data_IF_850624694242
#
_entry.id   IF_850624694242
#
_cell.length_a   1.000
_cell.length_b   1.000
_cell.length_c   1.000
_cell.angle_alpha   90.00
_cell.angle_beta   90.00
_cell.angle_gamma   90.00
#
_symmetry.space_group_name_H-M   'P 1'
#
loop_
_entity.id
_entity.type
_entity.pdbx_description
1 polymer ?
#
# COMPACT_ATOMS: atom_id res chain seq x y z
N UNK A 1 27.84 16.65 13.70
CA UNK A 1 26.91 15.12 13.77
C UNK A 1 25.77 15.72 12.97
N UNK A 2 25.40 16.68 13.38
CA UNK A 2 23.87 17.04 12.32
C UNK A 2 24.03 17.58 11.40
N UNK A 3 23.30 17.80 9.97
CA UNK A 3 23.77 17.46 8.44
C UNK A 3 22.61 18.90 8.39
N UNK A 4 21.08 18.39 8.90
CA UNK A 4 20.34 19.25 8.21
C UNK A 4 19.39 19.34 9.47
N UNK A 5 18.51 20.28 10.04
CA UNK A 5 17.38 20.38 11.05
C UNK A 5 16.33 21.11 9.88
N UNK A 6 15.52 20.43 9.98
CA UNK A 6 13.52 20.98 9.72
C UNK A 6 12.56 21.28 10.45
N UNK A 7 11.84 21.81 10.66
CA UNK A 7 10.76 22.46 11.77
C UNK A 7 9.82 22.34 10.60
N UNK A 8 8.31 21.57 10.96
CA UNK A 8 7.39 21.59 9.66
C UNK A 8 6.20 21.08 10.80
N UNK A 9 4.98 21.43 10.12
CA UNK A 9 3.51 21.15 10.90
C UNK A 9 2.99 20.04 9.89
N UNK A 10 2.38 19.41 10.26
CA UNK A 10 1.54 17.78 9.52
C UNK A 10 2.47 17.56 8.67
N UNK A 11 4.12 17.15 8.43
CA UNK A 11 4.46 17.54 6.86
C UNK A 11 5.33 16.13 6.93
N UNK A 12 5.67 15.76 8.02
CA UNK A 12 6.61 14.86 8.39
C UNK A 12 5.93 13.10 7.22
N UNK A 13 6.78 12.50 6.70
CA UNK A 13 5.81 11.30 6.88
C UNK A 13 5.57 10.37 8.03
N UNK A 14 4.87 9.38 7.92
CA UNK A 14 4.30 8.60 9.27
C UNK A 14 3.83 9.85 10.24
N UNK A 15 3.28 10.68 10.25
CA UNK A 15 2.76 11.56 11.51
C UNK A 15 1.75 10.64 11.51
N UNK A 16 0.69 10.24 10.22
CA UNK A 16 -1.10 9.94 11.03
C UNK A 16 -2.10 11.09 10.88
N UNK A 17 -1.40 12.15 11.02
CA UNK A 17 -2.09 13.67 10.87
C UNK A 17 -1.80 14.10 9.81
N UNK A 18 -3.11 14.96 8.90
CA UNK A 18 -3.03 15.82 7.84
C UNK A 18 -3.69 16.70 7.61
N UNK A 19 -3.56 17.69 7.20
CA UNK A 19 -4.18 18.89 6.92
C UNK A 19 -4.23 18.79 5.36
N UNK A 20 -5.32 19.60 5.17
CA UNK A 20 -5.40 19.76 3.41
C UNK A 20 -6.48 21.48 3.54
N UNK A 21 -5.66 21.60 2.34
CA UNK A 21 -6.24 23.12 1.67
C UNK A 21 -6.93 22.73 0.60
N UNK A 22 -8.18 23.76 0.44
CA UNK A 22 -9.63 23.68 -0.75
C UNK A 22 -8.25 24.69 -1.55
N UNK A 23 -7.44 24.19 -2.74
CA UNK A 23 -7.22 25.20 -3.28
C UNK A 23 -7.49 25.21 -4.99
N UNK A 24 -7.83 26.09 -5.51
CA UNK A 24 -8.09 26.32 -6.87
C UNK A 24 -7.20 26.69 -8.21
N UNK A 25 -6.44 26.24 -8.82
CA UNK A 25 -5.93 26.32 -9.54
C UNK A 25 -6.54 26.70 -11.40
N UNK A 26 -6.45 26.77 -11.93
CA UNK A 26 -7.45 27.61 -12.84
C UNK A 26 -8.77 26.98 -12.99
N UNK A 27 -9.54 25.85 -13.57
CA UNK A 27 -10.57 25.78 -13.06
C UNK A 27 -11.02 24.44 -12.01
N UNK A 28 -9.79 23.52 -11.81
CA UNK A 28 -9.61 22.75 -11.24
C UNK A 28 -9.83 23.00 -9.57
N UNK A 29 -10.67 22.62 -8.74
CA UNK A 29 -10.18 22.72 -7.10
C UNK A 29 -9.49 21.34 -6.90
N UNK A 30 -8.82 21.21 -5.70
CA UNK A 30 -8.38 19.97 -5.75
C UNK A 30 -8.15 20.43 -4.20
N UNK A 31 -7.97 19.36 -3.10
CA UNK A 31 -7.65 19.33 -1.81
C UNK A 31 -6.18 18.17 -1.40
N UNK A 32 -5.24 19.09 -2.34
CA UNK A 32 -3.70 18.08 -1.78
C UNK A 32 -3.84 18.74 -0.04
N UNK A 33 -2.97 17.61 0.41
CA UNK A 33 -2.08 17.62 1.77
C UNK A 33 -1.33 18.86 1.85
N UNK A 34 -1.67 19.93 2.74
CA UNK A 34 -1.07 20.67 3.28
C UNK A 34 0.22 20.51 4.02
N UNK A 35 1.57 21.06 4.10
CA UNK A 35 2.79 21.06 4.35
C UNK A 35 3.48 22.33 4.01
N UNK A 36 3.37 22.42 6.06
CA UNK A 36 4.15 23.66 6.57
C UNK A 36 5.40 23.67 6.92
N UNK A 37 6.48 23.89 6.12
CA UNK A 37 7.86 23.70 6.13
C UNK A 37 8.50 24.61 6.02
N UNK A 38 9.96 24.32 6.72
CA UNK A 38 10.95 24.94 6.75
C UNK A 38 12.00 24.79 5.31
N UNK A 39 12.77 25.84 4.74
CA UNK A 39 13.26 25.19 3.55
C UNK A 39 14.38 23.94 3.35
N UNK A 40 15.06 23.44 4.64
CA UNK A 40 15.58 22.52 4.75
C UNK A 40 14.96 21.02 5.23
N UNK A 41 14.20 21.12 4.93
CA UNK A 41 12.69 19.93 5.02
C UNK A 41 12.83 19.34 3.65
N UNK A 42 13.20 19.78 2.70
CA UNK A 42 14.04 19.15 1.17
C UNK A 42 14.91 18.34 1.65
N UNK A 43 16.15 18.93 2.16
CA UNK A 43 17.39 18.42 2.28
C UNK A 43 17.12 17.23 3.39
N UNK A 44 16.69 17.61 4.53
CA UNK A 44 16.25 16.32 5.52
C UNK A 44 15.91 15.36 4.66
N UNK A 45 14.97 15.47 4.18
CA UNK A 45 14.21 14.09 3.53
C UNK A 45 14.70 13.67 2.19
N UNK A 46 16.00 14.45 2.02
CA UNK A 46 16.33 13.97 0.21
C UNK A 46 15.42 14.30 -0.32
N UNK A 47 14.69 15.19 -0.95
CA UNK A 47 13.66 15.22 -1.89
C UNK A 47 14.42 15.29 -2.60
N UNK A 48 13.65 15.30 -4.52
CA UNK A 48 14.40 15.59 -5.44
C UNK A 48 12.96 16.33 -6.39
N UNK A 49 13.75 17.52 -6.72
CA UNK A 49 13.28 17.75 -8.09
C UNK A 49 13.03 17.25 -9.19
N UNK A 50 11.79 17.84 -10.10
CA UNK A 50 11.51 16.22 -10.85
C UNK A 50 12.27 16.95 -12.46
N UNK A 51 12.84 18.08 -12.44
CA UNK A 51 14.01 18.06 -13.58
C UNK A 51 15.00 17.30 -13.00
N UNK A 52 15.51 16.75 -11.80
CA UNK A 52 16.40 15.77 -11.74
C UNK A 52 17.70 16.90 -11.04
N UNK A 53 17.94 17.98 -10.95
CA UNK A 53 18.80 18.79 -9.99
C UNK A 53 18.88 18.42 -8.88
N UNK A 54 18.45 17.56 -7.65
CA UNK A 54 18.22 17.36 -6.06
C UNK A 54 17.24 18.15 -5.54
N UNK A 55 17.57 18.71 -4.25
CA UNK A 55 16.47 19.50 -3.45
C UNK A 55 16.60 20.90 -3.23
N UNK A 56 17.93 21.32 -4.35
CA UNK A 56 18.22 22.60 -4.20
C UNK A 56 17.03 23.43 -4.84
N UNK A 57 16.70 23.04 -6.19
CA UNK A 57 15.30 24.22 -6.36
C UNK A 57 14.30 24.53 -5.64
N UNK A 58 14.19 23.14 -5.07
CA UNK A 58 13.17 23.48 -3.83
C UNK A 58 13.40 24.23 -2.80
N UNK A 59 14.40 24.38 -2.31
CA UNK A 59 14.70 25.31 -1.35
C UNK A 59 14.55 26.30 -1.19
N UNK A 60 15.07 26.69 -2.70
CA UNK A 60 14.84 28.32 -3.42
C UNK A 60 13.72 28.70 -4.00
N UNK A 61 12.97 27.46 -4.10
CA UNK A 61 11.37 28.24 -4.57
C UNK A 61 10.81 28.69 -2.58
N UNK A 62 10.66 27.81 -1.87
CA UNK A 62 10.08 28.13 -0.46
C UNK A 62 11.07 29.44 0.08
N UNK A 63 12.37 30.17 -0.30
CA UNK A 63 12.87 31.07 0.23
C UNK A 63 12.47 32.49 -0.19
N UNK A 64 12.00 32.00 -1.38
CA UNK A 64 11.31 33.20 -2.74
C UNK A 64 10.20 33.21 -2.35
N UNK A 65 9.69 32.77 -1.32
CA UNK A 65 7.87 32.96 -0.88
C UNK A 65 6.66 32.02 -1.77
N UNK A 66 7.04 31.31 -2.84
CA UNK A 66 6.73 30.39 -3.62
C UNK A 66 6.21 29.15 -2.80
N UNK A 67 5.45 28.53 -3.58
CA UNK A 67 5.08 27.17 -2.88
C UNK A 67 5.63 25.84 -3.74
N UNK A 68 6.05 24.76 -3.01
CA UNK A 68 6.35 23.46 -3.72
C UNK A 68 5.09 22.72 -3.86
N UNK A 69 4.76 21.55 -5.20
CA UNK A 69 4.11 20.95 -5.21
C UNK A 69 4.93 19.53 -6.02
N UNK A 70 4.28 17.95 -5.46
CA UNK A 70 4.20 17.13 -6.29
C UNK A 70 4.18 17.45 -7.99
N UNK A 71 4.87 16.51 -8.46
CA UNK A 71 4.60 15.87 -9.66
C UNK A 71 3.34 15.48 -9.85
N UNK A 72 2.60 14.89 -9.44
CA UNK A 72 1.33 13.88 -9.15
C UNK A 72 0.17 14.80 -8.88
N UNK A 73 0.95 16.34 -8.67
CA UNK A 73 -0.84 17.08 -8.51
C UNK A 73 -1.79 16.98 -9.15
N UNK A 74 -1.85 17.02 -10.31
CA UNK A 74 -2.43 16.93 -11.34
C UNK A 74 -3.35 15.22 -11.20
N UNK A 75 -4.92 15.46 -10.77
CA UNK A 75 -5.74 14.43 -11.21
C UNK A 75 -5.42 13.49 -12.62
N UNK A 76 -5.18 12.08 -12.53
CA UNK A 76 -4.82 11.36 -13.70
C UNK A 76 -6.30 12.14 -14.82
N UNK A 77 -7.17 12.25 -14.62
CA UNK A 77 -8.25 12.21 -15.45
C UNK A 77 -8.44 13.77 -16.01
N UNK A 78 -7.69 14.50 -15.42
CA UNK A 78 -7.39 16.16 -15.97
C UNK A 78 -6.41 15.88 -17.48
N UNK A 79 -7.50 17.06 -18.08
CA UNK A 79 -7.81 16.97 -19.60
C UNK A 79 -6.65 17.73 -19.86
N UNK A 80 -6.75 19.17 -19.01
CA UNK A 80 -6.51 20.62 -19.34
C UNK A 80 -4.60 20.69 -19.39
N UNK A 81 -3.82 21.54 -19.51
CA UNK A 81 -2.70 21.85 -19.38
C UNK A 81 -1.85 21.54 -17.93
N UNK A 82 -1.18 20.81 -18.21
CA UNK A 82 -0.32 19.96 -16.87
C UNK A 82 0.73 20.28 -16.47
N UNK A 83 1.42 21.98 -17.10
CA UNK A 83 2.35 22.78 -17.35
C UNK A 83 1.92 23.33 -15.04
N UNK A 84 2.71 23.13 -14.06
CA UNK A 84 2.68 23.51 -12.22
C UNK A 84 3.39 24.96 -12.62
N UNK A 85 4.72 24.41 -12.77
CA UNK A 85 5.42 25.68 -12.85
C UNK A 85 4.86 26.98 -13.45
N UNK A 86 4.97 27.91 -12.23
CA UNK A 86 4.75 29.35 -12.80
C UNK A 86 3.54 30.07 -12.46
N UNK A 87 2.60 28.45 -12.74
CA UNK A 87 0.90 28.84 -12.09
C UNK A 87 0.34 29.49 -10.50
N UNK A 88 -0.62 30.07 -10.70
CA UNK A 88 -1.15 30.51 -9.27
C UNK A 88 -2.49 29.50 -8.35
N UNK A 89 -1.86 29.32 -7.55
CA UNK A 89 -3.37 28.64 -7.00
C UNK A 89 -3.97 29.66 -5.64
N UNK A 90 -5.43 29.83 -5.39
CA UNK A 90 -5.79 30.46 -5.09
C UNK A 90 -6.84 29.61 -3.94
N UNK A 91 -6.40 29.84 -2.66
CA UNK A 91 -6.90 28.86 -1.37
C UNK A 91 -8.63 29.15 -1.78
N UNK A 92 -9.43 28.36 -1.99
CA UNK A 92 -10.83 28.78 -1.64
C UNK A 92 -11.65 28.77 -0.54
N UNK A 93 -11.30 29.08 0.54
CA UNK A 93 -11.70 29.58 1.93
C UNK A 93 -11.65 30.94 2.14
N UNK A 94 -10.24 31.36 1.42
CA UNK A 94 -9.45 32.42 1.72
C UNK A 94 -8.95 32.86 0.55
N UNK A 95 -9.75 33.36 -0.38
CA UNK A 95 -9.04 34.44 -1.75
C UNK A 95 -8.26 35.00 -1.52
N UNK A 96 -8.14 35.90 -0.38
CA UNK A 96 -6.85 36.80 -0.45
C UNK A 96 -5.35 35.66 -0.50
N UNK A 97 -5.05 34.59 -0.15
CA UNK A 97 -4.29 33.47 -0.09
C UNK A 97 -3.90 33.13 -1.22
N UNK A 98 -3.04 33.91 -2.26
CA UNK A 98 -2.79 33.16 -3.27
C UNK A 98 -1.09 32.67 -3.26
N UNK A 99 -0.69 31.19 -4.05
CA UNK A 99 0.38 31.11 -3.58
C UNK A 99 0.95 30.60 -5.26
N UNK A 100 2.06 31.15 -5.70
CA UNK A 100 3.00 30.89 -6.71
C UNK A 100 3.67 29.62 -6.85
N UNK A 101 3.29 28.51 -7.55
CA UNK A 101 3.81 27.47 -7.96
C UNK A 101 5.56 27.78 -8.13
N UNK A 102 6.87 27.79 -7.00
CA UNK A 102 8.18 27.95 -7.60
C UNK A 102 8.79 26.55 -8.07
N UNK A 103 8.27 25.13 -7.03
CA UNK A 103 9.36 24.25 -7.35
C UNK A 103 7.84 22.75 -7.51
N UNK A 104 8.57 22.21 -8.56
CA UNK A 104 8.20 20.64 -8.40
C UNK A 104 9.31 19.91 -8.16
N UNK A 105 8.57 18.81 -7.07
CA UNK A 105 9.44 18.09 -6.71
C UNK A 105 8.67 15.95 -7.66
N UNK A 106 9.99 15.73 -7.31
CA UNK A 106 9.60 14.15 -7.79
C UNK A 106 8.43 13.55 -7.07
N UNK A 107 7.42 12.50 -7.80
CA UNK A 107 6.72 12.23 -6.92
C UNK A 107 7.06 11.50 -5.55
N UNK A 108 6.75 11.72 -4.33
CA UNK A 108 6.60 11.38 -3.11
C UNK A 108 5.88 10.29 -2.19
N UNK A 109 6.36 9.33 -1.99
CA UNK A 109 5.12 8.68 -1.43
C UNK A 109 5.37 9.16 0.04
N UNK A 110 3.85 9.03 1.03
CA UNK A 110 3.92 9.37 2.13
C UNK A 110 4.13 8.57 3.30
N UNK A 111 3.02 7.01 2.82
CA UNK A 111 3.23 6.20 3.20
C UNK A 111 3.22 5.32 2.61
N UNK A 112 4.09 4.24 2.88
CA UNK A 112 3.72 2.76 1.97
C UNK A 112 2.32 1.82 1.65
N UNK A 113 1.58 2.33 2.62
CA UNK A 113 0.22 1.73 2.60
C UNK A 113 -1.32 2.77 1.84
N UNK A 114 -0.76 3.79 2.09
CA UNK A 114 -1.82 4.50 1.50
C UNK A 114 -2.00 4.69 0.31
N UNK A 115 -2.89 4.93 -0.34
CA UNK A 115 -3.81 5.06 -1.99
C UNK A 115 -2.97 6.36 -2.42
N UNK A 116 -2.34 6.49 -3.54
CA UNK A 116 -1.96 7.33 -4.20
C UNK A 116 -2.27 9.16 -4.50
N UNK A 117 -3.78 9.22 -4.29
CA UNK A 117 -3.73 10.53 -3.98
C UNK A 117 -3.65 11.19 -2.92
N UNK A 118 -3.35 10.23 -1.47
CA UNK A 118 -3.06 11.04 -0.56
C UNK A 118 -1.57 11.80 -0.46
N UNK A 119 -0.78 10.84 -1.80
CA UNK A 119 0.73 11.91 -2.03
C UNK A 119 0.41 13.22 -2.71
N UNK A 120 -0.62 13.75 -3.17
CA UNK A 120 -0.14 14.81 -3.43
C UNK A 120 -0.52 15.67 -2.24
N UNK A 121 0.69 16.83 -2.64
CA UNK A 121 0.55 17.89 -1.85
C UNK A 121 0.79 19.44 -1.91
N UNK A 122 0.86 20.33 -1.10
CA UNK A 122 1.65 21.19 -1.72
C UNK A 122 2.28 21.79 0.00
N UNK A 123 3.56 21.98 -0.31
CA UNK A 123 4.63 22.65 0.67
C UNK A 123 4.64 24.21 0.53
N UNK A 124 4.35 24.22 1.80
CA UNK A 124 4.36 26.14 1.92
C UNK A 124 5.34 26.11 2.57
N UNK A 125 6.11 27.73 3.03
CA UNK A 125 6.46 27.69 4.14
C UNK A 125 5.78 28.18 5.24
N UNK A 126 7.22 27.50 6.15
CA UNK A 126 6.77 27.45 7.83
C UNK A 126 6.74 28.89 8.13
N UNK A 127 5.67 29.52 8.50
CA UNK A 127 5.84 31.07 9.04
C UNK A 127 7.05 31.48 10.67
N UNK A 128 7.85 31.98 10.81
CA UNK A 128 9.08 32.19 12.14
C UNK A 128 7.89 32.88 12.96
N UNK A 129 7.34 33.57 12.56
CA UNK A 129 6.24 34.03 13.97
C UNK A 129 5.64 33.18 14.68
N UNK A 130 5.41 32.10 14.25
CA UNK A 130 4.95 30.43 15.08
C UNK A 130 5.90 30.67 16.04
N UNK A 131 7.23 30.52 15.87
CA UNK A 131 8.62 30.22 16.23
C UNK A 131 8.69 31.23 17.36
N UNK A 132 8.51 32.42 17.22
CA UNK A 132 8.52 33.26 18.29
C UNK A 132 7.30 33.54 19.20
N UNK A 133 5.98 33.90 18.55
CA UNK A 133 4.86 33.60 19.52
C UNK A 133 4.23 32.18 19.85
N UNK A 134 5.25 31.43 20.55
CA UNK A 134 4.15 30.61 21.21
C UNK A 134 3.46 31.30 22.19
N UNK A 135 2.05 31.64 21.79
CA UNK A 135 1.34 32.04 22.65
C UNK A 135 0.50 31.15 22.99
N UNK A 136 -0.05 30.74 23.80
CA UNK A 136 -1.01 29.63 24.35
C UNK A 136 -1.66 28.90 23.18
N UNK A 137 -2.20 29.56 22.31
CA UNK A 137 -3.32 28.93 21.33
C UNK A 137 -3.36 28.37 20.33
N UNK A 138 -1.61 28.22 19.86
CA UNK A 138 -1.24 27.69 18.81
C UNK A 138 -0.43 26.24 19.67
N UNK A 139 -0.97 25.54 19.33
CA UNK A 139 -1.06 23.49 19.64
C UNK A 139 0.62 23.68 19.88
N UNK A 140 1.49 23.58 20.57
CA UNK A 140 2.73 22.70 20.51
C UNK A 140 2.99 21.08 19.68
N UNK A 141 1.85 20.64 19.76
CA UNK A 141 1.68 19.55 19.91
C UNK A 141 1.72 18.92 18.14
N UNK A 142 1.91 19.89 17.55
CA UNK A 142 1.72 19.77 15.77
C UNK A 142 2.97 20.02 15.50
N UNK A 143 4.31 20.75 15.96
CA UNK A 143 5.25 21.15 15.51
C UNK A 143 5.99 19.79 15.58
N UNK A 144 7.04 19.38 14.15
CA UNK A 144 7.90 18.70 14.23
C UNK A 144 8.98 19.37 13.86
N UNK A 145 10.08 18.68 14.70
CA UNK A 145 11.82 18.82 14.69
C UNK A 145 11.69 17.62 14.54
N UNK A 146 13.24 17.80 12.82
CA UNK A 146 13.75 16.35 12.14
C UNK A 146 14.94 16.50 12.26
N UNK A 147 16.18 16.32 12.21
CA UNK A 147 17.11 16.12 12.28
C UNK A 147 17.61 15.02 11.32
N UNK A 148 18.75 15.26 10.38
CA UNK A 148 19.14 14.07 9.50
C UNK A 148 20.65 14.56 10.33
N UNK A 149 20.98 13.58 10.46
CA UNK A 149 22.65 13.26 11.11
C UNK A 149 23.55 12.57 9.75
N UNK A 150 24.73 13.19 10.19
CA UNK A 150 25.78 12.97 9.24
C UNK A 150 26.17 10.79 8.86
N UNK A 151 26.67 10.64 7.99
CA UNK A 151 27.03 9.20 8.22
C UNK A 151 27.62 9.23 8.75
N UNK A 152 27.70 7.98 9.54
CA UNK A 152 28.54 7.24 10.80
C UNK A 152 28.34 7.79 11.63
N UNK A 153 27.47 8.63 11.99
CA UNK A 153 26.82 9.00 13.41
C UNK A 153 26.42 8.11 14.24
N UNK A 154 27.33 7.70 15.21
CA UNK A 154 27.21 6.82 16.53
C UNK A 154 25.49 6.33 17.03
N UNK A 155 24.94 5.57 16.70
CA UNK A 155 23.65 4.64 17.52
C UNK A 155 23.17 5.40 18.47
N UNK A 156 23.76 6.06 19.27
CA UNK A 156 23.78 6.63 20.56
C UNK A 156 23.97 7.45 20.45
N UNK A 157 23.58 8.70 19.52
CA UNK A 157 23.34 9.78 19.00
C UNK A 157 22.05 10.16 19.62
N UNK A 158 20.87 9.50 19.97
CA UNK A 158 19.37 10.11 20.26
C UNK A 158 19.57 10.04 21.98
N UNK A 159 20.51 9.35 22.11
CA UNK A 159 20.86 9.51 23.94
C UNK A 159 21.61 10.66 24.38
N UNK A 160 22.55 10.76 23.17
CA UNK A 160 23.58 12.25 23.77
C UNK A 160 22.98 13.24 23.19
N UNK A 161 21.76 13.01 22.52
CA UNK A 161 21.47 14.58 22.07
C UNK A 161 19.99 14.79 23.66
N UNK A 162 19.33 13.72 24.04
CA UNK A 162 18.56 13.87 25.25
C UNK A 162 19.19 14.28 26.39
N UNK A 163 20.75 13.89 27.01
CA UNK A 163 21.61 14.05 27.72
C UNK A 163 22.33 16.19 27.44
N UNK A 164 21.85 16.50 26.24
CA UNK A 164 22.41 17.73 26.03
C UNK A 164 21.16 19.08 25.83
N UNK A 165 19.93 18.21 25.77
CA UNK A 165 18.54 18.53 25.91
C UNK A 165 18.41 19.49 27.35
N UNK A 166 18.58 18.54 27.97
CA UNK A 166 18.22 19.12 29.48
C UNK A 166 19.22 20.23 30.11
N UNK A 167 20.28 20.09 29.62
CA UNK A 167 20.94 21.36 30.23
C UNK A 167 21.22 22.42 29.05
N UNK A 168 21.07 21.93 27.76
CA UNK A 168 21.36 23.44 26.65
C UNK A 168 20.38 23.49 25.46
N UNK A 169 19.38 23.04 25.64
CA UNK A 169 18.31 22.56 24.48
C UNK A 169 16.71 23.19 24.89
N UNK A 170 16.88 23.74 26.42
CA UNK A 170 15.43 23.83 27.06
C UNK A 170 15.46 25.13 26.89
N UNK A 171 14.22 26.39 26.25
CA UNK A 171 13.40 27.43 25.91
C UNK A 171 12.58 28.12 26.95
N UNK A 172 12.36 28.65 27.84
CA UNK A 172 11.58 28.88 29.10
C UNK A 172 10.84 26.95 29.52
N UNK A 173 9.43 27.30 28.90
CA UNK A 173 8.89 25.84 28.93
C UNK A 173 8.83 24.86 28.02
N UNK A 174 9.85 25.00 27.13
CA UNK A 174 9.83 24.28 25.90
C UNK A 174 11.24 22.96 26.41
N UNK A 175 10.73 22.32 26.13
CA UNK A 175 11.99 20.84 26.28
C UNK A 175 12.11 19.64 25.64
N UNK A 176 12.88 19.05 24.86
CA UNK A 176 12.74 18.11 24.42
C UNK A 176 12.62 16.69 25.06
N UNK A 177 10.82 16.05 24.72
CA UNK A 177 10.60 15.55 26.09
C UNK A 177 11.08 13.46 25.33
N UNK A 178 11.26 13.58 23.86
CA UNK A 178 11.91 12.69 23.34
C UNK A 178 12.33 12.46 21.99
N UNK A 179 13.83 11.96 21.94
CA UNK A 179 14.08 11.76 20.50
C UNK A 179 13.61 10.55 19.82
N UNK A 180 12.86 10.60 18.97
CA UNK A 180 12.70 9.12 18.18
C UNK A 180 13.90 8.87 16.40
N UNK A 181 14.38 7.17 16.74
CA UNK A 181 14.76 7.61 15.42
C UNK A 181 13.66 6.97 14.39
N UNK A 182 14.03 7.66 13.23
CA UNK A 182 12.93 7.81 11.86
C UNK A 182 12.41 6.37 12.02
N UNK A 183 13.27 5.36 11.44
CA UNK A 183 12.84 3.73 10.97
C UNK A 183 12.39 3.59 12.70
N UNK A 184 12.41 3.41 13.64
CA UNK A 184 11.61 3.26 14.47
C UNK A 184 9.84 3.27 14.72
N UNK A 185 9.94 5.08 13.90
CA UNK A 185 8.97 5.67 13.76
C UNK A 185 7.72 5.16 12.64
N UNK A 186 8.60 5.07 11.32
CA UNK A 186 8.13 4.38 10.76
C UNK A 186 7.39 3.16 10.79
N UNK A 187 8.38 2.21 11.73
CA UNK A 187 7.77 0.88 11.89
C UNK A 187 6.41 1.05 12.95
N UNK A 188 6.56 1.59 13.91
CA UNK A 188 5.57 1.92 14.62
C UNK A 188 4.26 2.53 14.18
N UNK A 189 4.09 3.34 13.29
CA UNK A 189 3.47 3.45 12.68
C UNK A 189 2.42 2.65 11.38
N UNK A 190 3.70 1.93 10.60
CA UNK A 190 3.17 0.66 10.18
C UNK A 190 2.38 -0.69 10.44
N UNK A 191 2.91 -0.30 11.69
CA UNK A 191 2.60 -1.94 12.36
C UNK A 191 1.16 -1.89 12.46
N UNK A 192 -0.28 -1.31 12.59
CA UNK A 192 -1.28 -1.61 12.18
C UNK A 192 -1.77 -1.94 11.06
N UNK A 193 -0.97 -1.80 9.77
CA UNK A 193 -1.00 -2.16 8.36
C UNK A 193 -0.86 -2.89 8.37
N UNK A 194 0.80 -3.64 9.26
CA UNK A 194 1.24 -4.88 8.87
C UNK A 194 0.35 -6.28 9.03
N UNK A 195 -0.56 -5.73 10.54
CA UNK A 195 -1.34 -6.58 11.10
C UNK A 195 -2.40 -7.07 10.26
N UNK A 196 -2.53 -6.13 10.00
CA UNK A 196 -4.28 -5.76 8.84
C UNK A 196 -4.18 -6.90 7.97
N UNK A 197 -2.66 -6.84 6.92
CA UNK A 197 -2.28 -7.55 5.90
C UNK A 197 -2.08 -9.10 6.76
N UNK A 198 -1.25 -9.11 7.58
CA UNK A 198 -1.11 -10.89 8.55
C UNK A 198 -2.69 -11.43 8.69
N UNK A 199 -2.91 -11.17 9.26
CA UNK A 199 -4.88 -10.89 9.32
C UNK A 199 -5.33 -11.71 8.35
N UNK A 200 -4.89 -10.55 7.41
CA UNK A 200 -5.93 -11.05 6.04
C UNK A 200 -5.35 -12.97 5.14
N UNK A 201 -3.87 -12.82 5.33
CA UNK A 201 -3.36 -14.24 5.09
C UNK A 201 -3.71 -15.15 5.73
N UNK A 202 -3.47 -14.75 7.31
CA UNK A 202 -4.34 -16.31 8.06
C UNK A 202 -6.42 -16.15 7.48
N UNK A 203 -6.64 -14.82 7.37
CA UNK A 203 -8.40 -15.62 6.88
C UNK A 203 -8.36 -16.27 5.24
N UNK A 204 -7.26 -16.08 4.51
CA UNK A 204 -7.19 -16.57 3.19
C UNK A 204 -6.58 -17.60 3.30
N UNK A 205 -5.80 -18.30 4.40
CA UNK A 205 -5.30 -19.69 4.51
C UNK A 205 -6.24 -20.51 5.10
N UNK A 206 -6.61 -19.92 5.93
CA UNK A 206 -8.04 -20.76 6.46
C UNK A 206 -9.17 -21.07 5.47
N UNK A 207 -9.67 -19.86 4.36
CA UNK A 207 -10.73 -20.58 3.62
C UNK A 207 -9.96 -21.48 2.41
N UNK A 208 -8.45 -21.30 1.93
CA UNK A 208 -8.11 -22.24 1.67
C UNK A 208 -8.19 -23.78 1.73
N UNK A 209 -7.74 -23.79 3.18
CA UNK A 209 -8.16 -25.00 3.73
C UNK A 209 -9.15 -25.85 3.73
N UNK A 210 -10.36 -25.23 4.16
CA UNK A 210 -11.58 -25.38 3.69
C UNK A 210 -11.89 -25.85 2.19
N UNK A 211 -11.53 -24.66 1.46
CA UNK A 211 -11.85 -25.75 -0.09
C UNK A 211 -11.21 -26.34 0.02
N UNK A 212 -10.00 -26.97 0.65
CA UNK A 212 -9.19 -28.21 0.10
C UNK A 212 -9.64 -29.06 0.33
N UNK A 213 -10.34 -29.34 1.87
CA UNK A 213 -11.56 -29.91 2.66
C UNK A 213 -12.30 -30.55 1.77
N UNK A 214 -13.38 -29.61 1.51
CA UNK A 214 -14.23 -29.37 0.37
C UNK A 214 -14.30 -30.33 -0.42
N UNK A 215 -12.80 -30.23 -1.24
CA UNK A 215 -12.53 -30.80 -2.73
C UNK A 215 -12.35 -32.04 -2.33
N UNK A 216 -11.80 -32.79 -1.29
CA UNK A 216 -11.41 -34.09 -1.02
C UNK A 216 -12.47 -34.76 -0.39
N UNK A 217 -13.69 -33.93 -0.22
CA UNK A 217 -14.66 -34.46 0.35
C UNK A 217 -15.84 -34.68 -0.50
N UNK A 218 -15.62 -34.13 -1.13
CA UNK A 218 -16.80 -34.18 -2.91
C UNK A 218 -15.92 -35.07 -3.78
N UNK A 219 -14.76 -35.28 -3.33
CA UNK A 219 -13.91 -36.17 -4.87
C UNK A 219 -13.61 -37.63 -4.11
N UNK A 220 -13.87 -37.51 -2.60
CA UNK A 220 -14.36 -39.41 -1.43
C UNK A 220 -15.11 -39.28 -2.01
N UNK A 221 -16.55 -39.32 -1.78
CA UNK A 221 -17.86 -39.26 -2.31
C UNK A 221 -18.33 -39.64 -3.15
N UNK A 222 -17.82 -39.26 -4.14
CA UNK A 222 -17.99 -39.19 -5.81
C UNK A 222 -17.11 -40.80 -6.42
N UNK A 223 -16.08 -40.63 -5.49
CA UNK A 223 -14.66 -42.15 -6.24
C UNK A 223 -15.39 -43.21 -5.43
N UNK A 224 -16.47 -42.98 -4.17
CA UNK A 224 -17.11 -44.28 -4.01
C UNK A 224 -18.19 -44.85 -4.53
N UNK A 225 -19.28 -43.30 -4.63
CA UNK A 225 -20.16 -43.73 -5.71
C UNK A 225 -19.72 -44.39 -6.84
N UNK A 226 -18.67 -44.35 -7.62
CA UNK A 226 -18.46 -44.70 -9.01
C UNK A 226 -17.53 -45.82 -9.32
N UNK A 227 -17.31 -46.38 -7.57
CA UNK A 227 -16.15 -47.59 -7.09
C UNK A 227 -16.82 -48.86 -8.85
N UNK A 228 -17.63 -49.34 -8.68
CA UNK A 228 -18.40 -50.40 -9.52
C UNK A 228 -17.75 -49.90 -11.02
N UNK A 229 -18.01 -48.70 -11.26
CA UNK A 229 -17.77 -48.38 -13.07
C UNK A 229 -16.72 -48.06 -12.87
N UNK A 230 -15.80 -47.78 -12.05
CA UNK A 230 -13.88 -47.85 -12.22
C UNK A 230 -13.45 -48.95 -12.50
N UNK A 231 -14.07 -50.01 -11.27
CA UNK A 231 -13.49 -51.56 -11.52
C UNK A 231 -13.67 -52.39 -12.84
N UNK A 232 -14.99 -51.64 -13.33
CA UNK A 232 -15.71 -52.34 -14.57
C UNK A 232 -14.59 -52.06 -15.76
N UNK A 233 -14.43 -50.43 -15.85
CA UNK A 233 -13.42 -49.87 -16.84
C UNK A 233 -11.80 -50.20 -16.74
N UNK A 234 -11.04 -50.54 -15.73
CA UNK A 234 -10.26 -51.53 -15.05
C UNK A 234 -10.48 -53.00 -15.59
N UNK A 235 -11.42 -53.84 -15.38
CA UNK A 235 -11.81 -54.80 -15.85
C UNK A 235 -11.45 -55.03 -17.72
N UNK A 236 -11.92 -53.78 -18.35
CA UNK A 236 -12.07 -53.84 -19.96
C UNK A 236 -10.51 -53.07 -20.41
N UNK A 237 -9.71 -53.16 -19.49
CA UNK A 237 -8.77 -52.44 -20.27
C UNK A 237 -8.19 -51.08 -19.91
N UNK A 238 -8.61 -50.04 -19.23
CA UNK A 238 -8.34 -48.97 -18.73
C UNK A 238 -7.15 -48.76 -17.84
N UNK A 239 -6.17 -48.20 -18.38
CA UNK A 239 -5.33 -48.21 -17.04
C UNK A 239 -5.38 -46.78 -16.16
N UNK A 240 -4.49 -47.43 -15.07
CA UNK A 240 -4.71 -46.36 -14.00
C UNK A 240 -4.75 -45.11 -13.85
N UNK A 241 -4.25 -44.78 -15.21
CA UNK A 241 -3.45 -43.17 -15.30
C UNK A 241 -4.96 -42.68 -16.11
N UNK A 242 -5.41 -43.22 -17.03
CA UNK A 242 -6.44 -42.84 -17.80
C UNK A 242 -7.25 -42.34 -17.00
N UNK A 243 -7.80 -43.08 -15.73
CA UNK A 243 -8.38 -42.62 -14.95
C UNK A 243 -8.28 -41.50 -13.92
N UNK A 244 -7.45 -41.68 -13.21
CA UNK A 244 -6.56 -40.34 -12.82
C UNK A 244 -6.68 -39.16 -13.84
N UNK A 245 -6.36 -39.15 -14.91
CA UNK A 245 -6.47 -37.83 -15.98
C UNK A 245 -7.96 -37.79 -15.94
N UNK A 246 -8.65 -38.52 -16.04
CA UNK A 246 -10.23 -38.61 -15.98
C UNK A 246 -10.96 -37.39 -15.31
N UNK A 247 -10.55 -37.90 -13.71
CA UNK A 247 -10.77 -37.43 -12.83
C UNK A 247 -9.97 -35.81 -12.49
N UNK A 248 -9.21 -35.64 -12.85
CA UNK A 248 -8.50 -34.02 -12.91
C UNK A 248 -9.09 -33.50 -14.02
N UNK A 249 -9.16 -33.94 -15.39
CA UNK A 249 -9.71 -33.53 -16.50
C UNK A 249 -11.63 -32.57 -15.73
N UNK A 250 -12.00 -33.07 -15.18
CA UNK A 250 -13.94 -33.48 -14.79
C UNK A 250 -13.32 -32.08 -13.23
N UNK A 251 -12.37 -31.96 -12.46
CA UNK A 251 -12.28 -31.40 -11.68
C UNK A 251 -11.56 -29.97 -12.08
N UNK A 252 -10.67 -29.98 -13.25
CA UNK A 252 -10.41 -28.77 -13.67
C UNK A 252 -10.97 -28.46 -14.48
N UNK A 253 -12.10 -28.98 -15.31
CA UNK A 253 -13.41 -28.19 -16.15
C UNK A 253 -14.48 -27.63 -15.35
N UNK A 254 -14.76 -28.11 -14.04
CA UNK A 254 -15.36 -27.39 -13.21
C UNK A 254 -14.74 -26.11 -12.55
N UNK A 255 -13.98 -25.97 -11.97
CA UNK A 255 -12.87 -25.09 -11.67
C UNK A 255 -13.10 -23.88 -12.73
N UNK A 256 -12.56 -24.18 -14.23
CA UNK A 256 -13.03 -23.60 -15.19
C UNK A 256 -14.31 -23.03 -15.55
N UNK A 257 -15.18 -23.58 -15.56
CA UNK A 257 -16.92 -23.46 -15.19
C UNK A 257 -17.27 -22.35 -14.46
N UNK A 258 -16.42 -22.46 -12.71
CA UNK A 258 -16.63 -21.59 -11.99
C UNK A 258 -15.92 -20.29 -11.82
N UNK A 259 -14.76 -20.38 -12.43
CA UNK A 259 -14.23 -19.22 -12.57
C UNK A 259 -14.36 -18.26 -13.87
N UNK A 260 -15.39 -18.55 -14.82
CA UNK A 260 -15.36 -17.55 -15.77
C UNK A 260 -16.41 -16.23 -15.08
N UNK A 261 -17.35 -16.94 -14.14
CA UNK A 261 -18.60 -16.18 -14.10
C UNK A 261 -17.99 -14.93 -12.52
N UNK A 262 -16.53 -15.68 -11.85
CA UNK A 262 -16.30 -15.45 -10.78
C UNK A 262 -15.32 -14.28 -11.24
N UNK A 263 -14.04 -14.46 -12.55
CA UNK A 263 -13.69 -13.62 -13.46
C UNK A 263 -14.55 -12.35 -13.54
N UNK A 264 -15.60 -12.60 -14.65
CA UNK A 264 -16.50 -11.16 -14.87
C UNK A 264 -17.20 -10.31 -13.07
N UNK A 265 -17.12 -10.94 -12.27
CA UNK A 265 -17.67 -10.12 -10.90
C UNK A 265 -16.92 -9.59 -10.49
N UNK A 266 -15.16 -10.17 -10.59
CA UNK A 266 -14.47 -9.61 -9.49
C UNK A 266 -14.00 -8.61 -10.76
N UNK A 267 -13.94 -8.52 -11.93
CA UNK A 267 -12.72 -7.50 -12.65
C UNK A 267 -14.50 -6.21 -12.26
N UNK A 268 -15.99 -6.03 -13.02
CA UNK A 268 -16.10 -5.45 -12.66
C UNK A 268 -16.29 -4.66 -10.65
N UNK A 269 -16.04 -5.59 -9.72
CA UNK A 269 -16.27 -5.09 -8.50
C UNK A 269 -14.96 -3.96 -8.61
N UNK A 270 -13.75 -4.71 -8.84
CA UNK A 270 -12.34 -3.82 -8.92
C UNK A 270 -12.81 -2.65 -9.95
N UNK A 271 -13.25 -2.90 -11.47
CA UNK A 271 -13.18 -1.42 -12.13
C UNK A 271 -14.16 -0.29 -11.37
N UNK A 272 -15.35 -0.70 -11.05
CA UNK A 272 -16.11 0.12 -10.30
C UNK A 272 -15.40 1.21 -9.01
N UNK A 273 -14.46 0.06 -8.64
CA UNK A 273 -13.63 1.01 -7.29
C UNK A 273 -14.64 0.33 -6.58
N UNK A 274 -15.30 -0.08 -5.86
CA UNK A 274 -16.23 -0.90 -4.91
C UNK A 274 -15.68 -1.08 -3.45
N UNK A 275 -14.56 -1.34 -3.70
CA UNK A 275 -13.59 -1.47 -2.48
C UNK A 275 -12.73 -0.88 -2.11
N UNK A 276 -12.46 0.02 -1.16
CA UNK A 276 -11.51 1.20 -0.73
C UNK A 276 -10.22 0.47 -1.19
N UNK A 277 -9.11 0.41 -2.36
CA UNK A 277 -7.96 -0.31 -2.39
C UNK A 277 -6.99 0.80 -2.24
N UNK A 278 -5.81 0.04 -1.63
CA UNK A 278 -4.51 0.63 -1.17
C UNK A 278 -3.58 0.88 -2.38
N UNK A 279 -4.17 0.25 -3.93
CA UNK A 279 -3.83 0.10 -4.83
C UNK A 279 -4.20 0.33 -6.12
N UNK A 280 -4.52 1.32 -7.28
CA UNK A 280 -5.08 1.50 -8.35
C UNK A 280 -5.27 0.23 -9.12
N UNK A 281 -6.40 -0.18 -9.21
CA UNK A 281 -6.80 -1.04 -10.59
C UNK A 281 -6.53 -0.84 -11.55
N UNK A 282 -5.67 -1.84 -12.24
CA UNK A 282 -5.43 -1.93 -13.13
C UNK A 282 -5.58 -3.53 -13.82
N UNK A 283 -5.99 -3.70 -15.62
CA UNK A 283 -6.36 -5.15 -15.65
C UNK A 283 -4.93 -5.70 -16.19
N UNK A 284 -3.90 -5.56 -16.15
CA UNK A 284 -2.75 -6.39 -16.19
C UNK A 284 -2.73 -6.85 -15.17
N UNK A 285 -2.55 -5.89 -13.73
CA UNK A 285 -2.56 -6.52 -12.22
C UNK A 285 -3.65 -7.67 -12.33
N UNK A 286 -5.00 -7.16 -12.51
CA UNK A 286 -5.97 -8.24 -12.68
C UNK A 286 -5.74 -9.51 -13.39
N UNK A 287 -5.46 -9.50 -14.18
CA UNK A 287 -5.15 -10.76 -15.20
C UNK A 287 -3.94 -11.55 -14.40
N UNK A 288 -2.83 -10.65 -14.24
CA UNK A 288 -1.64 -11.56 -13.09
C UNK A 288 -2.43 -12.58 -11.82
N UNK A 289 -2.96 -11.65 -11.31
CA UNK A 289 -3.70 -12.10 -9.96
C UNK A 289 -4.66 -13.27 -10.30
N UNK A 290 -5.56 -13.24 -10.96
CA UNK A 290 -6.29 -13.92 -11.60
C UNK A 290 -5.67 -15.46 -11.92
N UNK A 291 -4.82 -15.08 -12.75
CA UNK A 291 -4.02 -16.43 -13.28
C UNK A 291 -3.11 -17.24 -12.13
N UNK A 292 -2.22 -16.61 -11.22
CA UNK A 292 -2.03 -16.80 -9.65
C UNK A 292 -3.04 -17.98 -9.18
N UNK A 293 -4.03 -17.20 -8.90
CA UNK A 293 -5.18 -17.53 -8.47
C UNK A 293 -5.73 -18.98 -9.02
N UNK A 294 -6.16 -18.70 -10.01
CA UNK A 294 -6.15 -20.30 -11.26
C UNK A 294 -5.05 -21.50 -10.78
N UNK A 295 -4.14 -21.16 -10.96
CA UNK A 295 -3.07 -22.05 -11.01
C UNK A 295 -3.05 -22.68 -9.60
N UNK A 296 -3.03 -21.71 -8.65
CA UNK A 296 -3.45 -21.82 -7.42
C UNK A 296 -4.69 -22.89 -7.09
N UNK A 297 -5.85 -22.89 -7.68
CA UNK A 297 -6.79 -23.73 -7.25
C UNK A 297 -6.63 -25.12 -8.05
N UNK A 298 -5.99 -24.94 -9.11
CA UNK A 298 -5.10 -26.40 -9.85
C UNK A 298 -4.90 -26.95 -9.22
N UNK A 299 -3.89 -26.33 -8.75
CA UNK A 299 -2.87 -27.21 -8.14
C UNK A 299 -3.20 -28.04 -6.42
N UNK A 300 -4.46 -27.23 -6.00
CA UNK A 300 -5.30 -27.76 -4.97
C UNK A 300 -6.36 -29.09 -5.31
N UNK A 301 -6.71 -28.53 -6.04
CA UNK A 301 -7.62 -29.68 -7.22
C UNK A 301 -6.89 -30.89 -7.11
N UNK A 302 -5.73 -31.02 -8.15
CA UNK A 302 -4.55 -32.08 -8.54
C UNK A 302 -4.73 -32.66 -7.23
N UNK A 303 -4.08 -32.16 -6.01
CA UNK A 303 -3.43 -32.82 -4.77
C UNK A 303 -5.04 -33.08 -4.14
N UNK A 304 -6.20 -32.45 -4.19
CA UNK A 304 -7.15 -33.15 -3.19
C UNK A 304 -7.79 -34.12 -4.27
N UNK A 305 -7.40 -34.46 -5.50
CA UNK A 305 -8.01 -35.72 -6.35
C UNK A 305 -6.77 -36.80 -5.99
N UNK A 306 -5.77 -36.11 -5.38
CA UNK A 306 -4.89 -37.38 -5.35
C UNK A 306 -4.99 -38.64 -4.03
N UNK A 307 -5.51 -37.90 -3.48
CA UNK A 307 -6.03 -39.39 -2.31
C UNK A 307 -7.15 -40.29 -2.76
N UNK A 308 -7.90 -39.49 -2.93
CA UNK A 308 -9.40 -40.46 -3.16
C UNK A 308 -9.12 -41.20 -4.51
N UNK A 309 -8.55 -40.54 -5.49
CA UNK A 309 -8.14 -42.08 -6.56
C UNK A 309 -6.95 -42.57 -6.60
N UNK A 310 -5.88 -42.85 -5.40
CA UNK A 310 -5.30 -43.71 -5.16
C UNK A 310 -5.97 -44.65 -4.85
N UNK A 311 -7.09 -44.56 -3.76
CA UNK A 311 -7.64 -45.51 -2.73
C UNK A 311 -8.28 -46.30 -3.98
N UNK A 312 -9.48 -45.69 -4.95
CA UNK A 312 -9.58 -46.29 -6.11
C UNK A 312 -9.42 -47.05 -7.28
N UNK A 313 -7.86 -47.01 -7.35
CA UNK A 313 -7.27 -47.35 -8.57
C UNK A 313 -6.37 -48.42 -7.79
N UNK A 314 -6.00 -48.65 -6.38
CA UNK A 314 -5.48 -50.08 -5.84
C UNK A 314 -6.29 -51.30 -5.44
N UNK A 315 -7.93 -50.65 -5.45
CA UNK A 315 -9.12 -51.98 -5.67
C UNK A 315 -8.43 -53.21 -6.49
N UNK A 316 -9.23 -54.03 -6.41
CA UNK A 316 -8.91 -55.25 -7.14
C UNK A 316 -10.29 -55.24 -7.54
N UNK A 317 -10.35 -55.24 -9.32
CA UNK A 317 -11.71 -55.14 -9.73
C UNK A 317 -12.58 -56.83 -9.73
N UNK A 318 -11.97 -58.08 -8.81
CA UNK A 318 -12.82 -59.10 -8.04
C UNK A 318 -13.38 -58.19 -7.10
N UNK A 319 -12.97 -57.69 -5.76
CA UNK A 319 -12.91 -57.43 -5.07
C UNK A 319 -14.42 -56.67 -5.18
N UNK A 320 -14.83 -55.44 -6.13
CA UNK A 320 -15.29 -54.61 -6.41
C UNK A 320 -16.64 -54.98 -7.00
N UNK A 321 -16.51 -56.15 -7.57
CA UNK A 321 -17.75 -56.32 -8.04
C UNK A 321 -18.28 -57.95 -7.39
N UNK A 322 -18.01 -57.79 -6.14
CA UNK A 322 -18.97 -59.04 -5.04
C UNK A 322 -18.86 -57.98 -4.08
N UNK A 323 -19.19 -57.01 -4.24
CA UNK A 323 -19.57 -55.79 -3.21
C UNK A 323 -21.52 -55.61 -3.35
N UNK A 324 -22.00 -56.28 -4.23
CA UNK A 324 -23.16 -55.92 -4.68
C UNK A 324 -23.69 -57.22 -4.46
#
# INVERSE_FOLDING_TARGET
EVEAVSISNNARPYIGSNSGSMLRIDTLVSNPLRRSVTPDFFQVFRYQSADGRGYQPLVQALKNGNVVVGENFWPKDYKGDRTLLGKEMVDVDDSTKVYKIGGVSKKVRYNDFWPNYSDRYVAIEFPEKIMVELDDELYPSSVEVCLRVKPGTSRDFAEHLMKLSANQLSVGNLFILKVHDYEDLRNDFQQGSYNQVQVRFWMMGFLLLNILLGIVGTFWFRTQHRRAESALRIAVGASRMQLWQRLNKEGLLLLTLAALPAAVICYNIGHLELTEGYMEWGVVRFLITFVITYFLMSLMILIGIWFPARQVIRIQPAEALREE
#
